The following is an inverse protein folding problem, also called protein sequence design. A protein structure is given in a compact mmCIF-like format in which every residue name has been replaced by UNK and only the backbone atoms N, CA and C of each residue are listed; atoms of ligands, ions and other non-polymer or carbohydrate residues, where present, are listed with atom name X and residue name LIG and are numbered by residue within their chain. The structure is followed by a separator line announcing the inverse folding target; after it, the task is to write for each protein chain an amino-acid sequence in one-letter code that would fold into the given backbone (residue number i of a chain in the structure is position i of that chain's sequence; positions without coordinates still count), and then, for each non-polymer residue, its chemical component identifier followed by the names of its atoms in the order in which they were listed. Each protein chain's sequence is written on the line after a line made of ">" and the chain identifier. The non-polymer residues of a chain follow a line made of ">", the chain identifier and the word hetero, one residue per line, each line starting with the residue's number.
data_IF_729526658507
#
_entry.id   IF_729526658507
#
_cell.length_a   1.000
_cell.length_b   1.000
_cell.length_c   1.000
_cell.angle_alpha   90.00
_cell.angle_beta   90.00
_cell.angle_gamma   90.00
#
_symmetry.space_group_name_H-M   'P 1'
#
loop_
_entity.id
_entity.type
_entity.pdbx_description
1 polymer ?
#
# COMPACT_ATOMS: atom_id res chain seq x y z
N UNK A 1 11.28 52.86 14.54
CA UNK A 1 10.32 52.17 13.90
C UNK A 1 10.50 51.04 12.81
N UNK A 2 10.19 49.76 13.00
CA UNK A 2 10.82 49.04 11.61
C UNK A 2 11.02 47.48 12.06
N UNK A 3 9.74 47.44 12.78
CA UNK A 3 8.98 45.87 12.71
C UNK A 3 8.24 44.83 11.71
N UNK A 4 9.24 44.18 10.81
CA UNK A 4 9.09 43.55 9.60
C UNK A 4 7.87 41.96 10.05
N UNK A 5 6.95 42.46 9.67
CA UNK A 5 5.94 41.10 9.89
C UNK A 5 6.63 39.70 9.57
N UNK A 6 6.62 39.00 10.24
CA UNK A 6 7.19 37.30 9.98
C UNK A 6 5.62 36.70 9.61
N UNK A 7 5.60 36.52 7.96
CA UNK A 7 4.49 35.89 7.65
C UNK A 7 5.39 34.27 7.38
N UNK A 8 4.79 33.26 8.22
CA UNK A 8 4.92 31.54 7.87
C UNK A 8 4.44 30.94 8.65
N UNK A 9 2.98 31.05 8.76
CA UNK A 9 2.33 29.91 9.29
C UNK A 9 1.20 29.07 8.60
N UNK A 10 1.83 28.90 7.18
CA UNK A 10 0.80 28.49 6.11
C UNK A 10 1.36 26.86 5.58
N UNK A 11 2.56 26.26 6.06
CA UNK A 11 3.17 25.32 5.56
C UNK A 11 3.18 24.33 6.16
N UNK A 12 2.49 24.41 7.54
CA UNK A 12 2.03 22.89 8.74
C UNK A 12 0.72 22.75 8.68
N UNK A 13 -0.05 23.30 8.11
CA UNK A 13 -2.09 22.74 8.16
C UNK A 13 -2.10 21.63 6.93
N UNK A 14 -0.94 21.56 6.28
CA UNK A 14 -1.48 20.41 4.83
C UNK A 14 -1.18 19.26 5.39
N UNK A 15 -0.20 19.21 6.66
CA UNK A 15 0.33 17.43 7.13
C UNK A 15 -0.76 16.91 8.05
N UNK A 16 -1.18 18.32 8.70
CA UNK A 16 -2.85 17.49 9.80
C UNK A 16 -4.02 16.60 8.40
N UNK A 17 -4.14 17.21 7.16
CA UNK A 17 -5.10 16.66 6.45
C UNK A 17 -4.86 15.33 5.64
N UNK A 18 -3.81 15.04 5.33
CA UNK A 18 -3.31 13.54 4.84
C UNK A 18 -2.99 12.33 5.51
N UNK A 19 -3.70 12.10 6.51
CA UNK A 19 -3.72 10.59 7.07
C UNK A 19 -4.89 10.06 6.17
N UNK A 20 -4.95 9.31 5.06
CA UNK A 20 -5.55 8.81 4.02
C UNK A 20 -6.31 8.05 5.21
N UNK A 21 -7.90 8.73 5.08
CA UNK A 21 -9.11 8.10 6.10
C UNK A 21 -8.99 6.66 6.00
N UNK A 22 -9.28 5.89 6.89
CA UNK A 22 -8.96 4.21 7.39
C UNK A 22 -7.38 3.83 7.38
N UNK A 23 -6.30 4.39 7.74
CA UNK A 23 -4.84 3.97 8.13
C UNK A 23 -5.21 4.52 9.48
N UNK A 24 -6.04 4.92 10.57
CA UNK A 24 -6.40 5.77 11.87
C UNK A 24 -5.29 4.54 12.02
N UNK A 25 -5.11 4.48 13.38
CA UNK A 25 -4.60 3.68 14.91
C UNK A 25 -5.99 2.73 15.33
N UNK A 26 -6.31 2.02 15.06
CA UNK A 26 -7.74 1.15 15.69
C UNK A 26 -8.95 1.03 14.80
N UNK A 27 -8.64 1.96 13.40
CA UNK A 27 -9.37 1.39 12.22
C UNK A 27 -10.03 0.04 11.84
N UNK A 28 -10.98 -0.51 11.34
CA UNK A 28 -11.11 -2.11 10.65
C UNK A 28 -9.97 -1.96 9.41
N UNK A 29 -9.79 -0.85 8.76
CA UNK A 29 -9.23 -1.21 7.51
C UNK A 29 -7.81 -0.67 8.03
N UNK A 30 -7.29 -0.51 9.19
CA UNK A 30 -5.76 -0.58 9.31
C UNK A 30 -5.41 -2.11 10.45
N UNK A 31 -6.52 -2.75 11.08
CA UNK A 31 -6.25 -3.44 11.49
C UNK A 31 -6.27 -4.70 10.30
N UNK A 32 -7.08 -4.69 9.18
CA UNK A 32 -6.68 -5.52 7.55
C UNK A 32 -5.58 -5.20 7.23
N UNK A 33 -5.17 -4.08 7.30
CA UNK A 33 -4.29 -3.99 6.23
C UNK A 33 -2.42 -4.35 6.87
N UNK A 34 -2.70 -4.36 8.21
CA UNK A 34 -1.73 -4.77 9.48
C UNK A 34 -1.41 -6.48 9.50
N UNK A 35 -2.81 -6.95 9.35
CA UNK A 35 -3.46 -8.41 9.17
C UNK A 35 -2.40 -9.01 7.91
N UNK A 36 -2.59 -8.30 6.50
CA UNK A 36 -2.28 -8.88 5.18
C UNK A 36 -0.59 -8.85 5.12
N UNK A 37 0.07 -7.65 5.81
CA UNK A 37 1.34 -7.98 5.97
C UNK A 37 2.31 -8.51 6.36
N UNK A 38 1.65 -9.37 7.42
CA UNK A 38 1.67 -10.26 8.50
C UNK A 38 1.77 -11.35 7.50
N UNK A 39 0.30 -11.82 6.70
CA UNK A 39 0.21 -12.87 5.87
C UNK A 39 1.06 -13.18 4.37
N UNK A 40 1.19 -11.49 4.37
CA UNK A 40 2.47 -11.33 3.21
C UNK A 40 3.88 -11.76 3.29
N UNK A 41 4.26 -11.61 4.47
CA UNK A 41 5.36 -12.10 5.55
C UNK A 41 5.61 -13.15 5.59
N UNK A 42 4.38 -14.14 6.24
CA UNK A 42 4.67 -15.53 6.29
C UNK A 42 4.54 -16.52 5.06
N UNK A 43 3.88 -15.54 3.78
CA UNK A 43 3.99 -16.13 2.71
C UNK A 43 5.03 -16.14 1.59
N UNK A 44 6.18 -15.15 1.93
CA UNK A 44 7.25 -14.66 0.95
C UNK A 44 8.16 -14.61 2.01
N UNK A 45 8.46 -14.55 3.30
CA UNK A 45 9.74 -14.98 4.28
C UNK A 45 10.27 -13.55 4.62
N UNK A 46 10.01 -12.96 3.65
CA UNK A 46 10.81 -11.62 3.87
C UNK A 46 10.18 -10.17 3.70
N UNK A 47 10.15 -9.33 4.57
CA UNK A 47 9.29 -7.99 4.80
C UNK A 47 9.60 -7.21 3.44
N UNK A 48 10.62 -6.82 2.94
CA UNK A 48 10.69 -6.00 1.68
C UNK A 48 9.94 -6.56 0.43
N UNK A 49 9.96 -7.79 0.20
CA UNK A 49 9.24 -8.69 -0.37
C UNK A 49 7.81 -8.32 -0.38
N UNK A 50 7.45 -8.81 0.82
CA UNK A 50 5.77 -8.43 1.44
C UNK A 50 5.14 -7.05 0.43
N UNK A 51 6.16 -5.96 1.53
CA UNK A 51 6.03 -4.72 0.75
C UNK A 51 5.49 -4.25 -0.71
N UNK A 52 6.90 -5.45 -1.43
CA UNK A 52 6.82 -5.11 -3.04
C UNK A 52 5.54 -5.43 -3.10
N UNK A 53 5.53 -6.89 -3.34
CA UNK A 53 4.28 -7.34 -3.63
C UNK A 53 2.41 -6.62 -2.93
N UNK A 54 2.96 -5.97 -1.78
CA UNK A 54 1.37 -5.78 -1.78
C UNK A 54 1.02 -4.09 -2.23
N UNK A 55 2.70 -3.16 -3.33
CA UNK A 55 2.44 -2.76 -3.47
C UNK A 55 2.35 -2.21 -5.14
N UNK A 56 2.51 -3.79 -5.62
CA UNK A 56 2.94 -3.96 -7.05
C UNK A 56 1.33 -4.47 -7.59
N UNK A 57 1.11 -3.96 -8.58
CA UNK A 57 0.08 -4.26 -9.73
C UNK A 57 0.36 -6.06 -9.93
N UNK A 58 -1.04 -6.46 -9.45
CA UNK A 58 -1.02 -8.02 -9.52
C UNK A 58 -2.33 -8.37 -10.54
N UNK A 59 -2.04 -9.08 -11.82
CA UNK A 59 -2.69 -9.24 -12.65
C UNK A 59 -3.84 -10.01 -12.33
N UNK A 60 -3.94 -10.89 -11.26
CA UNK A 60 -4.79 -12.21 -10.79
C UNK A 60 -5.94 -11.47 -9.85
N UNK A 61 -5.68 -9.74 -9.88
CA UNK A 61 -6.76 -9.17 -8.50
C UNK A 61 -7.24 -7.89 -10.39
N UNK A 62 -6.94 -8.39 -11.24
CA UNK A 62 -7.40 -7.32 -12.26
C UNK A 62 -6.09 -5.76 -12.30
N UNK A 63 -5.19 -6.39 -12.05
CA UNK A 63 -3.87 -4.89 -11.99
C UNK A 63 -3.93 -4.18 -10.73
N UNK A 64 -4.61 -4.32 -9.76
CA UNK A 64 -4.75 -3.42 -8.63
C UNK A 64 -3.78 -3.95 -7.76
N UNK A 65 -3.70 -2.94 -7.37
CA UNK A 65 -2.15 -3.61 -5.89
C UNK A 65 -3.33 -4.55 -5.05
N UNK A 66 -2.34 -5.49 -4.24
CA UNK A 66 -3.09 -6.21 -3.38
C UNK A 66 -3.33 -5.42 -1.89
N UNK A 67 -2.78 -4.60 -1.80
CA UNK A 67 -3.01 -3.27 -0.51
C UNK A 67 -4.36 -2.47 -0.67
N UNK A 68 -4.04 -2.15 -2.25
CA UNK A 68 -5.73 -1.29 -2.75
C UNK A 68 -7.25 -2.23 -2.28
N UNK A 69 -6.98 -3.83 -2.80
CA UNK A 69 -7.93 -4.80 -3.06
C UNK A 69 -8.37 -4.64 -1.61
N UNK A 70 -7.00 -5.11 -0.77
CA UNK A 70 -7.62 -5.06 0.30
C UNK A 70 -7.96 -4.20 1.71
N UNK A 71 -8.62 -3.03 1.48
CA UNK A 71 -8.87 -2.10 1.88
C UNK A 71 -10.78 -2.05 1.80
N UNK A 72 -11.18 -3.40 1.30
CA UNK A 72 -12.78 -3.94 1.54
C UNK A 72 -12.54 -5.31 1.84
N UNK A 73 -13.74 -5.96 2.82
CA UNK A 73 -13.42 -7.15 3.68
C UNK A 73 -13.18 -7.79 2.53
N UNK A 74 -14.14 -8.16 1.53
CA UNK A 74 -14.21 -8.74 0.43
C UNK A 74 -13.01 -9.45 -0.78
N UNK A 75 -12.19 -7.95 -0.75
CA UNK A 75 -10.49 -7.88 -1.75
C UNK A 75 -9.96 -8.40 -0.33
N UNK A 76 -9.96 -8.19 1.01
CA UNK A 76 -8.61 -8.42 2.10
C UNK A 76 -8.89 -10.15 1.68
N UNK A 77 -10.20 -10.64 1.97
CA UNK A 77 -10.55 -12.33 1.77
C UNK A 77 -10.07 -13.01 0.63
N UNK A 78 -10.03 -12.22 -0.73
CA UNK A 78 -9.63 -12.60 -1.82
C UNK A 78 -7.85 -12.66 -2.19
N UNK A 79 -7.36 -11.52 -1.73
CA UNK A 79 -5.63 -11.39 -1.47
C UNK A 79 -5.44 -12.37 -0.79
N UNK A 80 -6.09 -12.52 0.85
CA UNK A 80 -5.75 -13.29 1.53
C UNK A 80 -5.53 -15.37 1.27
N UNK A 81 -6.80 -15.27 0.51
CA UNK A 81 -6.79 -16.69 -0.67
C UNK A 81 -5.61 -16.84 -1.63
N UNK A 82 -5.25 -15.47 -2.29
CA UNK A 82 -4.42 -15.88 -3.28
C UNK A 82 -2.47 -15.91 -2.30
N UNK A 83 -2.45 -15.20 -1.25
CA UNK A 83 -1.49 -16.18 -0.50
C UNK A 83 -1.03 -16.98 -0.49
N UNK A 84 -2.28 -17.91 0.40
CA UNK A 84 -2.28 -19.40 0.06
C UNK A 84 -2.08 -20.10 -0.91
N UNK A 85 -2.63 -19.91 -1.94
CA UNK A 85 -2.62 -20.40 -3.27
C UNK A 85 -0.74 -21.13 -3.60
N UNK A 86 -0.81 -22.14 -3.23
CA UNK A 86 0.87 -23.11 -3.60
C UNK A 86 1.68 -22.26 -4.96
N UNK A 87 0.73 -21.54 -5.79
CA UNK A 87 1.51 -20.86 -6.71
C UNK A 87 2.04 -19.62 -6.59
N UNK A 88 1.45 -19.01 -5.28
CA UNK A 88 2.44 -17.91 -5.05
C UNK A 88 3.75 -18.27 -3.82
N UNK A 89 4.07 -19.43 -3.86
CA UNK A 89 5.71 -19.82 -3.34
C UNK A 89 5.89 -20.00 -4.84
N UNK A 90 5.85 -20.47 -6.09
CA UNK A 90 6.41 -20.41 -7.02
C UNK A 90 6.96 -18.49 -7.91
N UNK A 91 5.80 -17.95 -7.80
CA UNK A 91 5.61 -16.43 -8.22
C UNK A 91 6.42 -15.21 -7.28
N UNK A 92 7.39 -16.27 -6.48
CA UNK A 92 8.23 -15.26 -5.41
C UNK A 92 9.48 -14.47 -5.98
N UNK A 93 9.16 -13.86 -7.70
CA UNK A 93 10.26 -13.10 -8.27
C UNK A 93 8.94 -12.24 -9.00
N UNK A 94 9.11 -10.98 -9.10
CA UNK A 94 8.29 -9.82 -9.63
C UNK A 94 8.97 -9.21 -11.21
N UNK A 95 8.90 -10.07 -12.21
CA UNK A 95 9.08 -9.55 -13.42
C UNK A 95 9.53 -8.09 -12.89
N UNK A 96 10.43 -7.68 -13.23
CA UNK A 96 10.22 -5.73 -13.24
C UNK A 96 9.94 -5.37 -15.08
N UNK A 97 9.10 -5.87 -15.39
CA UNK A 97 8.85 -5.17 -17.17
C UNK A 97 8.11 -3.93 -16.77
N UNK A 98 9.34 -2.71 -16.73
CA UNK A 98 9.26 -1.50 -17.53
C UNK A 98 7.96 -0.96 -17.03
N UNK A 99 8.06 -0.07 -16.38
CA UNK A 99 7.10 1.60 -15.91
C UNK A 99 8.16 2.21 -16.84
N UNK A 100 7.34 2.05 -17.99
CA UNK A 100 6.74 3.42 -19.27
C UNK A 100 5.97 4.52 -18.18
N UNK A 101 6.51 5.27 -17.71
CA UNK A 101 6.14 6.80 -17.42
C UNK A 101 6.10 7.24 -18.78
N UNK A 102 4.95 8.36 -18.75
CA UNK A 102 4.15 9.26 -19.89
C UNK A 102 5.03 9.94 -19.62
N UNK A 103 5.39 10.67 -20.64
CA UNK A 103 6.00 11.73 -20.99
C UNK A 103 4.73 12.71 -20.72
N UNK A 104 5.07 13.86 -19.88
CA UNK A 104 4.21 15.05 -19.59
C UNK A 104 4.35 15.91 -20.59
N UNK A 105 3.90 16.47 -21.27
CA UNK A 105 3.86 16.95 -22.65
C UNK A 105 5.17 18.34 -22.36
#
# INVERSE_FOLDING_TARGET
>A
MGKKPIQTDDDLSDWDHVIPVGREFGSADYERLAELDHLAFKALGAHLKARQWLDEPNHMLGGQTPEEVAKTQKGFERVKKLLRTKEFGEQGAPAAEKRKMPKTH
#
